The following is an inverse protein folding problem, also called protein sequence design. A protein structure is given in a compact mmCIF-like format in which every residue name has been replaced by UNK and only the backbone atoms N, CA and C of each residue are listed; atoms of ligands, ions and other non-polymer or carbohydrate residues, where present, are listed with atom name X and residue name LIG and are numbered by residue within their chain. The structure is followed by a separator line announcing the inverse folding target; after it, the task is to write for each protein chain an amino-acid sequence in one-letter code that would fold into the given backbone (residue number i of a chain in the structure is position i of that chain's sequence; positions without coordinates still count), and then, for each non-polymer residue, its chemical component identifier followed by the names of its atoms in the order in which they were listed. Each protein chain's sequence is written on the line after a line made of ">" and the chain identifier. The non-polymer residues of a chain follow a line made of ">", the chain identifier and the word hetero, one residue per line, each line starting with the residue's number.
data_IF_421552689433
#
_entry.id   IF_421552689433
#
_cell.length_a   1.000
_cell.length_b   1.000
_cell.length_c   1.000
_cell.angle_alpha   90.00
_cell.angle_beta   90.00
_cell.angle_gamma   90.00
#
_symmetry.space_group_name_H-M   'P 1'
#
loop_
_entity.id
_entity.type
_entity.pdbx_description
1 polymer ?
#
# COMPACT_ATOMS: atom_id res chain seq x y z
N UNK A 1 2.28 20.21 -66.64
CA UNK A 1 1.42 20.47 -65.96
C UNK A 1 0.52 19.97 -64.47
N UNK A 2 1.42 20.11 -63.59
CA UNK A 2 1.32 19.68 -62.12
C UNK A 2 0.63 20.41 -61.32
N UNK A 3 -0.29 19.95 -60.73
CA UNK A 3 -1.59 20.76 -59.83
C UNK A 3 -1.14 20.55 -58.47
N UNK A 4 -1.05 21.61 -57.96
CA UNK A 4 -0.72 22.02 -56.37
C UNK A 4 -1.90 22.38 -56.05
N UNK A 5 -1.50 20.92 -54.68
CA UNK A 5 -3.17 20.85 -53.71
C UNK A 5 -2.88 21.73 -52.27
N UNK A 6 -1.85 21.98 -52.18
CA UNK A 6 -1.70 22.86 -50.96
C UNK A 6 -1.54 24.29 -50.91
N UNK A 7 -3.39 24.60 -51.15
CA UNK A 7 -3.81 26.27 -51.04
C UNK A 7 -4.88 26.46 -50.00
N UNK A 8 -4.63 25.98 -48.99
CA UNK A 8 -5.49 26.16 -47.99
C UNK A 8 -4.76 27.57 -47.11
N UNK A 9 -5.02 28.63 -46.68
CA UNK A 9 -6.88 28.63 -46.51
C UNK A 9 -6.28 29.70 -45.32
N UNK A 10 -5.53 30.77 -45.80
CA UNK A 10 -4.99 31.85 -44.68
C UNK A 10 -6.12 32.28 -44.17
N UNK A 11 -6.66 32.22 -42.61
CA UNK A 11 -7.82 32.56 -41.51
C UNK A 11 -7.29 34.04 -40.89
N UNK A 12 -7.58 35.07 -41.05
CA UNK A 12 -7.02 36.03 -40.00
C UNK A 12 -7.90 35.92 -38.51
N UNK A 13 -6.94 35.78 -37.71
CA UNK A 13 -7.36 35.51 -36.29
C UNK A 13 -7.74 36.92 -36.12
N UNK A 14 -8.62 37.24 -36.30
CA UNK A 14 -9.93 38.50 -35.70
C UNK A 14 -10.67 38.64 -34.46
N UNK A 15 -9.94 39.27 -33.96
CA UNK A 15 -10.87 39.93 -32.60
C UNK A 15 -11.79 38.67 -31.56
N UNK A 16 -11.05 38.25 -30.30
CA UNK A 16 -11.75 38.23 -29.28
C UNK A 16 -11.48 39.10 -28.60
N UNK A 17 -12.54 39.97 -27.81
CA UNK A 17 -12.69 41.03 -26.93
C UNK A 17 -12.18 40.98 -25.64
N UNK A 18 -11.25 42.00 -24.66
CA UNK A 18 -10.69 42.09 -23.58
C UNK A 18 -11.62 41.83 -22.47
N UNK A 19 -11.23 40.68 -21.65
CA UNK A 19 -11.98 39.84 -20.60
C UNK A 19 -11.36 41.19 -19.45
N UNK A 20 -12.08 42.25 -19.32
CA UNK A 20 -12.44 43.06 -18.30
C UNK A 20 -12.30 42.90 -17.26
N UNK A 21 -11.06 43.32 -16.33
CA UNK A 21 -11.31 42.55 -14.88
C UNK A 21 -12.37 42.71 -13.87
N UNK A 22 -12.89 42.03 -13.17
CA UNK A 22 -13.65 42.50 -12.16
C UNK A 22 -13.76 41.26 -10.73
N UNK A 23 -13.28 41.77 -9.67
CA UNK A 23 -12.98 41.38 -8.34
C UNK A 23 -12.63 40.67 -7.60
N UNK A 24 -11.19 41.52 -7.51
CA UNK A 24 -10.95 41.63 -6.05
C UNK A 24 -11.64 42.39 -5.35
N UNK A 25 -11.97 42.16 -4.04
CA UNK A 25 -12.31 42.68 -2.57
C UNK A 25 -13.60 41.69 -2.28
N UNK A 26 -13.09 41.06 -1.61
CA UNK A 26 -13.33 40.12 -0.13
C UNK A 26 -12.51 40.12 0.61
N UNK A 27 -12.00 41.08 0.99
CA UNK A 27 -11.38 41.21 2.41
C UNK A 27 -12.20 41.10 3.55
N UNK A 28 -12.50 40.35 4.48
CA UNK A 28 -13.38 40.68 5.53
C UNK A 28 -12.78 40.02 6.83
N UNK A 29 -12.07 40.38 7.92
CA UNK A 29 -12.74 40.55 9.30
C UNK A 29 -12.93 38.99 9.61
N UNK A 30 -11.08 38.41 10.28
CA UNK A 30 -10.94 37.01 10.95
C UNK A 30 -11.25 38.10 12.17
N UNK A 31 -11.81 37.39 13.53
CA UNK A 31 -11.84 37.63 14.81
C UNK A 31 -10.94 37.53 15.28
N UNK A 32 -9.59 38.36 16.19
CA UNK A 32 -8.95 38.09 17.11
C UNK A 32 -9.28 37.23 18.12
N UNK A 33 -8.43 36.19 17.91
CA UNK A 33 -8.26 35.20 19.49
C UNK A 33 -7.77 35.89 20.25
N UNK A 34 -8.22 36.14 21.71
CA UNK A 34 -7.30 36.59 22.77
C UNK A 34 -6.10 35.71 23.15
N UNK A 35 -5.19 36.03 22.96
CA UNK A 35 -3.95 35.77 23.46
C UNK A 35 -3.71 35.83 24.74
N UNK A 36 -4.40 35.02 25.87
CA UNK A 36 -4.10 34.85 27.34
C UNK A 36 -2.59 33.85 27.40
N UNK A 37 -2.26 34.45 28.16
CA UNK A 37 -0.88 33.50 28.53
C UNK A 37 -1.23 32.13 29.63
N UNK A 38 -1.67 30.74 28.78
CA UNK A 38 -2.18 29.57 29.49
C UNK A 38 -0.52 29.30 30.36
N UNK A 39 -1.08 29.80 32.04
CA UNK A 39 -0.27 29.30 32.71
C UNK A 39 0.34 27.62 33.31
N UNK A 40 0.91 27.16 32.57
CA UNK A 40 1.58 25.94 32.54
C UNK A 40 1.52 24.90 33.96
N UNK A 41 1.45 26.02 34.72
CA UNK A 41 1.63 25.45 36.11
C UNK A 41 -0.19 24.61 36.93
N UNK A 42 -0.86 25.32 36.85
CA UNK A 42 -2.28 25.65 37.26
C UNK A 42 -2.45 24.05 36.98
N UNK A 43 -2.30 23.65 35.61
CA UNK A 43 -2.67 22.35 34.60
C UNK A 43 -2.07 21.15 34.79
N UNK A 44 -0.53 21.18 35.41
CA UNK A 44 -0.07 20.15 36.02
C UNK A 44 -0.56 19.47 37.48
N UNK A 45 -0.67 20.33 38.45
CA UNK A 45 -1.49 20.25 40.01
C UNK A 45 -2.93 19.44 39.50
N UNK A 46 -3.64 20.23 38.47
CA UNK A 46 -4.91 19.32 38.61
C UNK A 46 -4.98 17.79 37.78
N UNK A 47 -3.58 17.71 37.27
CA UNK A 47 -3.43 16.09 36.48
C UNK A 47 -2.89 15.14 38.34
N UNK A 48 -1.75 15.60 38.92
CA UNK A 48 -1.08 14.93 39.59
C UNK A 48 -2.26 14.72 40.92
N UNK A 49 -3.30 15.63 41.12
CA UNK A 49 -4.48 15.33 42.25
C UNK A 49 -5.21 13.81 41.80
N UNK A 50 -5.52 13.96 40.34
CA UNK A 50 -6.37 13.10 39.64
C UNK A 50 -5.98 11.24 39.76
N UNK A 51 -4.95 10.94 40.05
CA UNK A 51 -4.38 9.83 39.93
C UNK A 51 -4.49 9.40 41.25
N UNK A 52 -5.87 8.83 41.73
CA UNK A 52 -6.12 7.61 42.94
C UNK A 52 -5.26 6.43 42.87
N UNK A 53 -4.57 6.58 44.12
CA UNK A 53 -3.64 5.72 44.97
C UNK A 53 -4.13 4.51 44.41
N UNK A 54 -3.53 3.35 43.27
CA UNK A 54 -3.52 2.26 43.01
C UNK A 54 -2.65 1.68 44.39
N UNK A 55 -3.50 1.70 45.75
CA UNK A 55 -3.35 0.64 46.36
C UNK A 55 -2.59 -0.59 46.27
N UNK A 56 -1.37 -1.09 46.34
CA UNK A 56 -0.79 -1.95 47.13
C UNK A 56 -1.47 -3.07 47.31
N UNK A 57 -2.01 -4.21 46.27
CA UNK A 57 -2.29 -5.44 46.32
C UNK A 57 -0.74 -5.90 46.15
N UNK A 58 0.05 -6.82 47.61
CA UNK A 58 0.74 -7.42 47.49
C UNK A 58 0.77 -8.54 47.26
N UNK A 59 1.94 -9.45 46.98
CA UNK A 59 2.64 -10.28 46.40
C UNK A 59 2.03 -11.72 46.18
N UNK A 60 1.35 -12.26 47.15
CA UNK A 60 1.62 -13.53 47.78
C UNK A 60 0.49 -15.01 48.28
N UNK A 61 -0.74 -14.30 47.72
CA UNK A 61 -1.99 -15.16 47.81
C UNK A 61 -3.11 -15.47 46.68
N UNK A 62 -2.42 -16.02 45.88
CA UNK A 62 -3.21 -17.03 44.61
C UNK A 62 -2.47 -17.87 43.59
N UNK A 63 -1.59 -18.34 44.83
CA UNK A 63 -1.32 -19.90 44.32
C UNK A 63 -1.86 -21.01 44.59
N UNK A 64 -2.62 -22.05 43.87
CA UNK A 64 -3.67 -22.79 44.73
C UNK A 64 -4.77 -22.94 44.78
N UNK A 65 -5.60 -22.49 43.87
CA UNK A 65 -6.94 -23.46 44.00
C UNK A 65 -7.41 -23.37 42.20
N UNK A 66 -6.77 -24.26 41.54
CA UNK A 66 -7.98 -25.22 40.43
C UNK A 66 -7.35 -26.03 39.72
N UNK A 67 -7.04 -26.92 40.52
CA UNK A 67 -7.06 -28.88 40.31
C UNK A 67 -8.27 -29.40 39.98
N UNK A 68 -8.45 -29.90 38.99
CA UNK A 68 -9.48 -30.71 39.11
C UNK A 68 -10.96 -30.27 38.39
N UNK A 69 -10.82 -30.67 36.90
CA UNK A 69 -12.21 -30.74 36.20
C UNK A 69 -11.79 -30.60 34.76
N UNK A 70 -11.19 -31.94 33.66
CA UNK A 70 -11.98 -32.45 32.73
C UNK A 70 -12.54 -31.84 31.56
N UNK A 71 -12.44 -30.44 31.32
CA UNK A 71 -12.79 -29.77 29.64
C UNK A 71 -11.92 -29.66 28.99
N UNK A 72 -11.46 -30.88 28.33
CA UNK A 72 -10.74 -30.84 26.96
C UNK A 72 -11.83 -29.95 25.83
N UNK A 73 -11.92 -28.69 26.45
CA UNK A 73 -12.65 -27.79 25.38
C UNK A 73 -11.59 -27.29 24.33
N UNK A 74 -11.50 -27.81 23.18
CA UNK A 74 -10.83 -27.20 21.59
C UNK A 74 -10.08 -26.10 22.01
N UNK A 75 -8.68 -26.21 22.55
CA UNK A 75 -8.03 -25.49 22.29
C UNK A 75 -7.32 -24.47 20.60
N UNK A 76 -8.74 -24.47 19.97
CA UNK A 76 -8.72 -23.85 18.72
C UNK A 76 -8.75 -22.44 19.14
N UNK A 77 -7.29 -22.05 19.64
CA UNK A 77 -6.82 -20.68 19.97
C UNK A 77 -7.62 -19.86 18.77
N UNK A 78 -8.91 -18.78 18.79
CA UNK A 78 -9.70 -18.22 17.77
C UNK A 78 -8.68 -17.64 16.74
N UNK A 79 -9.03 -18.00 15.53
CA UNK A 79 -8.18 -17.44 14.42
C UNK A 79 -8.73 -16.04 14.31
N UNK A 80 -7.76 -14.97 14.52
CA UNK A 80 -8.09 -13.45 14.81
C UNK A 80 -8.73 -13.18 13.51
N UNK A 81 -9.79 -12.88 13.42
CA UNK A 81 -10.53 -12.09 12.31
C UNK A 81 -9.89 -10.45 12.31
N UNK A 82 -9.26 -10.59 11.01
CA UNK A 82 -8.64 -9.39 10.21
C UNK A 82 -9.85 -7.93 10.13
N UNK A 83 -10.47 -7.75 11.33
CA UNK A 83 -11.54 -6.95 11.30
C UNK A 83 -10.98 -5.31 11.34
N UNK A 84 -9.52 -5.34 12.33
CA UNK A 84 -8.97 -3.86 12.08
C UNK A 84 -8.11 -3.86 11.37
N UNK A 85 -7.87 -4.53 10.26
CA UNK A 85 -6.88 -4.59 8.61
C UNK A 85 -7.64 -3.80 7.80
N UNK A 86 -8.74 -4.29 8.03
CA UNK A 86 -10.20 -4.27 6.47
C UNK A 86 -10.51 -2.91 7.08
N UNK A 87 -10.43 -2.27 8.64
CA UNK A 87 -11.12 -1.03 9.05
C UNK A 87 -10.06 0.02 7.92
N UNK A 88 -8.81 -0.44 8.73
CA UNK A 88 -7.57 0.57 8.32
C UNK A 88 -7.34 0.89 6.87
N UNK A 89 -7.56 -0.39 6.13
CA UNK A 89 -7.14 -0.35 5.08
C UNK A 89 -8.30 0.31 4.11
N UNK A 90 -9.57 0.01 4.42
CA UNK A 90 -10.82 0.76 3.87
C UNK A 90 -10.68 2.35 4.30
N UNK A 91 -10.26 2.78 5.62
CA UNK A 91 -10.17 3.87 6.19
C UNK A 91 -8.42 4.87 5.28
N UNK A 92 -7.86 4.09 4.93
CA UNK A 92 -6.58 4.21 4.07
C UNK A 92 -7.04 4.58 2.67
N UNK A 93 -8.06 3.83 2.14
CA UNK A 93 -8.09 4.00 0.72
C UNK A 93 -9.01 5.54 0.99
N UNK A 94 -10.09 5.12 1.29
CA UNK A 94 -11.39 6.36 1.83
C UNK A 94 -9.92 7.51 1.37
N UNK A 95 -9.48 7.81 2.90
CA UNK A 95 -8.41 9.21 2.48
C UNK A 95 -7.52 9.04 1.42
N UNK A 96 -6.97 8.29 1.01
CA UNK A 96 -6.48 8.66 -0.53
C UNK A 96 -7.39 9.13 -1.49
N UNK A 97 -8.43 8.60 -1.60
CA UNK A 97 -9.86 9.17 -2.31
C UNK A 97 -10.04 10.71 -2.10
N UNK A 98 -10.54 10.79 -0.60
CA UNK A 98 -10.93 12.15 -0.76
C UNK A 98 -9.76 12.90 -0.57
N UNK A 99 -8.50 12.81 -0.73
CA UNK A 99 -7.26 13.87 -0.64
C UNK A 99 -7.17 14.03 -2.27
N UNK A 100 -7.31 13.03 -3.41
CA UNK A 100 -7.50 13.42 -4.90
C UNK A 100 -8.38 13.82 -5.40
N UNK A 101 -9.43 13.39 -5.18
CA UNK A 101 -10.90 13.71 -6.07
C UNK A 101 -11.72 14.91 -4.83
N UNK A 102 -11.06 15.27 -4.20
CA UNK A 102 -12.02 16.05 -2.97
C UNK A 102 -13.56 15.40 -2.93
N UNK A 103 -14.18 16.41 -2.20
CA UNK A 103 -15.62 16.45 -1.95
C UNK A 103 -16.76 16.82 -2.69
N UNK A 104 -16.12 17.53 -4.30
CA UNK A 104 -16.33 17.77 -4.95
C UNK A 104 -17.08 17.17 -6.44
N UNK A 105 -18.85 17.80 -6.28
CA UNK A 105 -19.55 16.94 -7.56
C UNK A 105 -18.82 16.65 -8.79
N UNK A 106 -18.97 15.69 -9.66
CA UNK A 106 -17.83 15.72 -10.76
C UNK A 106 -18.37 17.26 -12.13
N UNK A 107 -17.88 17.84 -11.97
CA UNK A 107 -17.85 18.83 -12.85
C UNK A 107 -16.96 18.97 -13.99
N UNK A 108 -18.01 18.72 -14.59
CA UNK A 108 -18.14 17.72 -16.28
C UNK A 108 -16.97 16.42 -16.34
N UNK A 109 -17.61 15.39 -17.21
CA UNK A 109 -16.68 14.42 -17.39
C UNK A 109 -15.76 14.81 -18.96
N UNK A 110 -14.38 15.54 -18.28
CA UNK A 110 -13.18 15.15 -18.83
C UNK A 110 -12.69 13.85 -18.54
N UNK A 111 -12.69 12.93 -19.05
CA UNK A 111 -12.30 11.78 -18.19
C UNK A 111 -10.49 11.90 -18.69
N UNK A 112 -9.87 12.54 -19.34
CA UNK A 112 -8.35 12.84 -19.32
C UNK A 112 -7.88 13.51 -18.05
N UNK A 113 -8.71 14.39 -17.43
CA UNK A 113 -7.96 15.48 -16.55
C UNK A 113 -7.97 14.13 -15.41
N UNK A 114 -8.60 13.58 -14.83
CA UNK A 114 -8.20 12.27 -13.42
C UNK A 114 -6.95 11.27 -13.81
N UNK A 115 -6.56 11.17 -15.12
CA UNK A 115 -5.25 10.31 -15.19
C UNK A 115 -4.39 10.25 -13.92
N UNK A 116 -3.71 11.45 -13.99
CA UNK A 116 -2.37 11.71 -12.69
C UNK A 116 -2.84 11.41 -10.90
N UNK A 117 -4.46 11.77 -11.10
CA UNK A 117 -5.20 11.65 -10.14
C UNK A 117 -5.43 10.07 -9.23
N UNK A 118 -5.69 9.31 -10.75
CA UNK A 118 -5.72 7.64 -10.43
C UNK A 118 -4.38 7.22 -10.17
N UNK A 119 -3.12 7.75 -10.77
CA UNK A 119 -1.92 6.89 -11.09
C UNK A 119 -1.78 7.22 -9.78
N UNK A 120 -1.61 8.89 -8.87
CA UNK A 120 -0.94 8.80 -7.56
C UNK A 120 -2.27 8.02 -6.49
N UNK A 121 -3.59 7.60 -7.18
CA UNK A 121 -4.26 6.72 -6.05
C UNK A 121 -3.49 5.40 -6.23
N UNK A 122 -3.37 5.01 -7.09
CA UNK A 122 -2.77 3.46 -6.85
C UNK A 122 -1.44 3.50 -6.36
N UNK A 123 -0.58 4.17 -6.53
CA UNK A 123 0.94 4.35 -6.09
C UNK A 123 0.42 4.65 -4.37
N UNK A 124 -0.59 5.77 -3.83
CA UNK A 124 -0.66 5.58 -2.33
C UNK A 124 -1.64 4.60 -2.29
N UNK A 125 -2.34 3.42 -2.78
CA UNK A 125 -2.83 2.05 -2.38
C UNK A 125 -1.74 1.11 -2.51
N UNK A 126 -0.53 1.53 -3.20
CA UNK A 126 0.81 0.91 -3.31
C UNK A 126 1.52 0.63 -1.97
N UNK A 127 1.86 2.09 -1.50
CA UNK A 127 2.35 2.71 -0.40
C UNK A 127 1.11 1.99 1.04
N UNK A 128 0.36 1.68 1.20
CA UNK A 128 -0.74 1.22 2.30
C UNK A 128 -0.31 -0.69 2.40
N UNK A 129 -0.55 -0.87 0.87
CA UNK A 129 0.09 -2.30 1.10
C UNK A 129 1.02 -2.95 1.16
N UNK A 130 2.31 -2.22 0.54
CA UNK A 130 3.85 -2.29 0.78
C UNK A 130 4.14 -1.94 2.79
N UNK A 131 3.74 -0.95 2.69
CA UNK A 131 4.14 -0.62 4.17
C UNK A 131 3.27 -0.42 5.15
N UNK A 132 2.03 -0.23 5.31
CA UNK A 132 0.85 0.40 6.05
C UNK A 132 0.69 -0.94 6.44
N UNK A 133 0.22 -2.18 5.63
CA UNK A 133 -0.19 -3.66 6.19
C UNK A 133 0.75 -4.27 6.69
N UNK A 134 2.19 -4.27 6.56
CA UNK A 134 3.46 -4.59 7.24
C UNK A 134 3.69 -4.12 8.27
N UNK A 135 3.62 -3.14 8.40
CA UNK A 135 3.52 -2.59 9.85
C UNK A 135 2.58 -2.44 10.95
N UNK A 136 0.98 -2.73 10.59
CA UNK A 136 0.10 -3.05 11.31
C UNK A 136 0.24 -4.26 12.07
N UNK A 137 0.86 -5.22 10.63
CA UNK A 137 0.96 -6.73 11.24
C UNK A 137 1.92 -6.77 12.18
N UNK A 138 3.03 -6.56 11.99
CA UNK A 138 4.29 -6.88 13.05
C UNK A 138 4.32 -6.41 13.87
N UNK A 139 3.36 -5.22 14.15
CA UNK A 139 3.26 -4.33 15.65
C UNK A 139 2.10 -5.48 16.53
N UNK A 140 1.33 -6.46 15.58
CA UNK A 140 0.57 -7.31 16.09
C UNK A 140 1.61 -8.67 17.47
N UNK A 141 0.64 -9.04 18.07
CA UNK A 141 1.18 -9.87 18.83
C UNK A 141 1.13 -11.22 17.65
N UNK A 142 2.43 -12.06 17.83
CA UNK A 142 2.82 -13.16 17.00
C UNK A 142 1.62 -14.00 16.62
N UNK A 143 1.11 -14.17 15.82
CA UNK A 143 0.21 -15.33 15.16
C UNK A 143 0.88 -16.71 14.87
N UNK A 144 0.15 -17.55 15.42
CA UNK A 144 0.95 -19.48 15.66
C UNK A 144 0.52 -19.73 14.20
N UNK A 145 -0.47 -19.46 13.34
CA UNK A 145 -0.26 -19.91 11.94
C UNK A 145 0.35 -18.55 11.05
N UNK A 146 1.74 -18.36 10.90
CA UNK A 146 1.57 -16.71 9.82
C UNK A 146 1.38 -16.84 8.92
N UNK A 147 1.51 -17.57 8.01
CA UNK A 147 1.59 -18.14 6.32
C UNK A 147 -0.69 -17.81 6.58
N UNK A 148 -1.11 -18.55 7.42
CA UNK A 148 -2.66 -18.83 7.01
C UNK A 148 -3.34 -17.52 7.12
N UNK A 149 -2.69 -16.67 8.36
CA UNK A 149 -2.71 -15.22 8.58
C UNK A 149 -2.69 -14.20 7.02
N UNK A 150 -1.73 -14.69 6.86
CA UNK A 150 -1.15 -13.68 5.33
C UNK A 150 -1.97 -13.95 4.92
N UNK A 151 -2.16 -15.27 4.10
CA UNK A 151 -3.26 -15.29 3.27
C UNK A 151 -4.93 -14.77 3.14
N UNK A 152 -5.42 -15.23 4.36
CA UNK A 152 -6.70 -14.12 4.83
C UNK A 152 -6.26 -12.99 4.59
N UNK A 153 -5.33 -12.25 5.30
CA UNK A 153 -5.13 -10.95 5.61
C UNK A 153 -5.50 -10.29 4.02
N UNK A 154 -4.80 -11.01 3.06
CA UNK A 154 -4.02 -10.90 1.44
C UNK A 154 -5.56 -11.16 0.64
N UNK A 155 -6.67 -12.27 0.47
CA UNK A 155 -7.47 -12.13 0.01
C UNK A 155 -8.13 -11.02 1.08
N UNK A 156 -8.62 -10.42 2.18
CA UNK A 156 -9.28 -9.21 2.18
C UNK A 156 -8.84 -7.80 1.68
N UNK A 157 -7.30 -7.63 1.36
CA UNK A 157 -7.24 -6.81 0.69
C UNK A 157 -7.20 -6.65 -0.82
N UNK A 158 -7.69 -8.02 -1.00
CA UNK A 158 -7.41 -8.38 -3.01
C UNK A 158 -9.52 -7.90 -3.10
N UNK A 159 -10.34 -8.76 -1.94
CA UNK A 159 -11.47 -8.05 -2.03
C UNK A 159 -11.64 -6.81 -2.06
N UNK A 160 -11.28 -6.26 -0.79
CA UNK A 160 -11.48 -4.38 -0.66
C UNK A 160 -11.10 -3.91 -1.90
N UNK A 161 -10.20 -4.16 -2.12
CA UNK A 161 -9.56 -2.83 -3.78
C UNK A 161 -10.39 -3.60 -4.86
N UNK A 162 -11.03 -4.61 -5.02
CA UNK A 162 -11.87 -5.21 -6.22
C UNK A 162 -13.07 -4.20 -6.09
N UNK A 163 -13.28 -4.01 -4.81
CA UNK A 163 -14.98 -3.02 -4.49
C UNK A 163 -14.24 -1.28 -5.44
N UNK A 164 -13.05 -0.80 -5.11
CA UNK A 164 -12.72 0.33 -5.43
C UNK A 164 -12.45 0.23 -7.01
N UNK A 165 -11.84 -0.97 -7.76
CA UNK A 165 -11.33 -1.17 -9.17
C UNK A 165 -12.50 -1.41 -9.72
N UNK A 166 -13.49 -1.33 -9.69
CA UNK A 166 -15.17 -2.02 -10.27
C UNK A 166 -15.64 -0.97 -11.09
N UNK A 167 -15.72 0.11 -9.75
CA UNK A 167 -16.24 1.19 -10.03
C UNK A 167 -15.94 2.23 -10.84
N UNK A 168 -14.37 2.02 -10.61
CA UNK A 168 -13.27 3.00 -11.46
C UNK A 168 -13.46 2.71 -13.01
N UNK A 169 -13.39 1.38 -12.85
CA UNK A 169 -13.21 0.94 -14.76
C UNK A 169 -14.63 1.70 -15.13
N UNK A 170 -15.71 2.20 -14.60
CA UNK A 170 -16.97 2.71 -15.19
C UNK A 170 -16.46 3.85 -15.67
N UNK A 171 -15.84 4.58 -15.13
CA UNK A 171 -15.63 5.87 -14.77
C UNK A 171 -14.06 6.16 -15.84
N UNK A 172 -13.69 5.08 -16.01
CA UNK A 172 -12.41 5.41 -16.58
C UNK A 172 -12.77 4.58 -17.87
N UNK A 173 -11.77 5.26 -19.35
CA UNK A 173 -11.80 4.49 -20.71
C UNK A 173 -10.95 3.36 -21.10
N UNK A 174 -10.76 2.27 -19.48
CA UNK A 174 -9.65 1.37 -19.38
C UNK A 174 -10.26 0.61 -20.67
N UNK A 175 -9.49 -0.42 -21.34
CA UNK A 175 -9.80 -1.75 -21.65
C UNK A 175 -9.67 -2.93 -20.99
N UNK A 176 -10.41 -3.48 -21.13
CA UNK A 176 -10.57 -4.87 -20.35
C UNK A 176 -9.22 -5.47 -20.21
N UNK A 177 -8.29 -5.67 -21.24
CA UNK A 177 -6.77 -5.93 -20.54
C UNK A 177 -6.50 -4.86 -20.01
N UNK A 178 -6.46 -3.36 -19.78
CA UNK A 178 -5.71 -2.76 -19.11
C UNK A 178 -6.29 -3.12 -17.59
N UNK A 179 -7.39 -3.58 -17.25
CA UNK A 179 -8.04 -3.79 -16.27
C UNK A 179 -7.25 -4.76 -15.35
N UNK A 180 -7.61 -5.69 -16.10
CA UNK A 180 -6.48 -7.33 -15.83
C UNK A 180 -5.34 -7.20 -15.54
N UNK A 181 -4.52 -6.14 -16.42
CA UNK A 181 -2.76 -6.11 -15.55
C UNK A 181 -3.26 -4.84 -14.39
N UNK A 182 -4.08 -4.18 -14.39
CA UNK A 182 -4.15 -3.19 -12.90
C UNK A 182 -4.47 -4.38 -11.55
N UNK A 183 -5.25 -5.17 -11.82
CA UNK A 183 -5.69 -6.41 -10.97
C UNK A 183 -4.43 -7.40 -10.80
N UNK A 184 -4.31 -7.64 -11.88
CA UNK A 184 -2.56 -8.74 -11.77
C UNK A 184 -1.60 -8.26 -10.94
N UNK A 185 -1.24 -6.85 -11.14
CA UNK A 185 -0.15 -5.77 -11.03
C UNK A 185 -0.51 -6.26 -9.29
N UNK A 186 -1.77 -5.72 -8.61
CA UNK A 186 -2.27 -5.50 -7.68
C UNK A 186 -2.19 -6.64 -6.91
N UNK A 187 -2.26 -7.77 -7.24
CA UNK A 187 -2.63 -9.04 -6.67
C UNK A 187 -1.20 -9.83 -6.83
N UNK A 188 -0.27 -9.14 -7.52
CA UNK A 188 0.94 -9.62 -7.09
C UNK A 188 1.97 -8.91 -5.93
N UNK A 189 1.76 -7.58 -6.18
CA UNK A 189 2.22 -6.59 -5.28
C UNK A 189 1.22 -7.16 -3.87
N UNK A 190 0.20 -7.72 -3.08
CA UNK A 190 -0.26 -8.31 -2.50
C UNK A 190 0.03 -9.42 -2.08
N UNK A 191 0.07 -10.35 -3.04
CA UNK A 191 0.87 -11.57 -2.84
C UNK A 191 2.49 -11.72 -2.22
N UNK A 192 3.32 -10.87 -3.01
CA UNK A 192 4.47 -10.47 -2.37
C UNK A 192 5.05 -9.77 -1.17
N UNK A 193 3.69 -8.99 -0.37
CA UNK A 193 3.91 -8.25 0.82
C UNK A 193 3.43 -9.59 1.51
N UNK A 194 2.64 -10.57 1.32
CA UNK A 194 2.00 -11.80 1.74
C UNK A 194 2.89 -12.56 2.31
N UNK A 195 4.25 -12.87 1.32
CA UNK A 195 4.90 -13.90 1.14
C UNK A 195 6.23 -13.36 2.56
N UNK A 196 6.81 -12.07 1.91
CA UNK A 196 7.32 -11.84 2.94
C UNK A 196 6.95 -11.71 4.29
N UNK A 197 5.65 -11.16 4.79
CA UNK A 197 5.00 -11.31 6.21
C UNK A 197 5.48 -12.67 6.84
N UNK A 198 4.39 -13.50 5.58
CA UNK A 198 4.57 -14.71 5.97
C UNK A 198 5.93 -15.43 6.41
N UNK A 199 6.86 -15.17 6.02
CA UNK A 199 8.56 -15.24 6.39
C UNK A 199 8.88 -14.63 7.63
N UNK A 200 8.42 -13.16 7.88
CA UNK A 200 9.03 -12.48 8.98
C UNK A 200 8.00 -13.01 10.30
N UNK A 201 6.64 -13.06 10.10
CA UNK A 201 5.58 -13.08 11.24
C UNK A 201 6.43 -13.97 12.56
N UNK A 202 6.69 -15.46 11.90
CA UNK A 202 7.02 -16.39 12.51
C UNK A 202 8.40 -16.17 13.57
N UNK A 203 9.45 -15.37 12.87
CA UNK A 203 10.31 -14.84 13.91
C UNK A 203 10.37 -14.43 15.18
N UNK A 204 10.79 -15.60 16.37
CA UNK A 204 10.82 -14.83 17.72
C UNK A 204 11.56 -13.71 18.20
N UNK A 205 12.45 -13.72 17.27
CA UNK A 205 13.33 -12.27 17.60
C UNK A 205 13.05 -10.72 17.47
N UNK A 206 12.94 -9.94 18.47
CA UNK A 206 12.84 -8.59 17.58
C UNK A 206 13.44 -8.07 16.30
N UNK A 207 14.88 -8.50 17.06
CA UNK A 207 15.76 -7.89 15.55
C UNK A 207 15.16 -8.31 14.15
N UNK A 208 15.15 -9.63 14.27
CA UNK A 208 14.18 -10.04 12.85
C UNK A 208 13.16 -9.73 12.00
N UNK A 209 12.24 -9.40 13.40
CA UNK A 209 10.90 -8.31 13.21
C UNK A 209 11.26 -7.04 12.61
N UNK A 210 12.21 -6.03 13.15
CA UNK A 210 12.88 -4.93 12.57
C UNK A 210 13.27 -4.67 11.14
N UNK A 211 14.18 -6.12 11.05
CA UNK A 211 15.10 -6.31 10.11
C UNK A 211 13.83 -6.05 8.57
N UNK A 212 13.09 -7.19 9.44
CA UNK A 212 11.42 -7.31 7.98
C UNK A 212 10.81 -5.77 8.33
N UNK A 213 10.60 -5.39 8.58
CA UNK A 213 10.17 -3.53 8.85
C UNK A 213 10.99 -3.20 7.83
N UNK A 214 11.83 -3.01 7.71
CA UNK A 214 13.12 -2.04 6.91
C UNK A 214 13.05 -2.98 5.81
N UNK A 215 13.15 -4.00 5.45
CA UNK A 215 13.48 -4.45 4.09
C UNK A 215 11.66 -4.26 3.16
N UNK A 216 10.63 -4.48 4.53
CA UNK A 216 9.22 -4.20 3.42
C UNK A 216 9.29 -2.76 3.42
N UNK A 217 9.82 -2.11 3.83
CA UNK A 217 9.55 -0.26 3.79
C UNK A 217 10.91 -0.05 2.54
N UNK A 218 11.92 -0.65 2.77
CA UNK A 218 13.47 -0.29 1.99
C UNK A 218 12.82 -0.99 0.42
N UNK A 219 12.26 -1.84 0.24
CA UNK A 219 11.55 -2.48 -1.03
C UNK A 219 10.54 -1.86 -1.63
N UNK A 220 9.86 -0.95 -0.81
CA UNK A 220 8.77 -0.07 -1.14
C UNK A 220 8.88 1.46 -1.41
N UNK A 221 10.12 1.74 -0.76
CA UNK A 221 10.49 3.19 -0.59
C UNK A 221 11.63 3.51 -1.71
N UNK A 222 12.39 2.83 -1.72
CA UNK A 222 13.86 2.97 -2.16
C UNK A 222 13.71 2.90 -3.72
N UNK A 223 12.80 1.96 -4.51
CA UNK A 223 12.14 2.59 -6.16
C UNK A 223 11.55 3.34 -6.51
N UNK A 224 10.81 4.05 -5.55
CA UNK A 224 9.77 5.11 -5.81
C UNK A 224 10.82 6.29 -5.49
N UNK A 225 11.55 6.20 -4.69
CA UNK A 225 12.36 7.55 -3.55
C UNK A 225 13.92 7.60 -5.14
N UNK A 226 14.29 6.53 -5.50
CA UNK A 226 15.50 6.56 -7.04
C UNK A 226 15.02 6.95 -8.32
N UNK A 227 13.31 6.67 -8.19
CA UNK A 227 12.72 7.09 -9.41
C UNK A 227 11.84 8.36 -9.70
N UNK A 228 11.79 9.24 -8.43
CA UNK A 228 11.44 10.39 -7.81
C UNK A 228 12.53 11.48 -8.26
N UNK A 229 13.69 10.68 -7.61
CA UNK A 229 15.12 11.30 -7.56
C UNK A 229 15.46 11.11 -9.02
N UNK A 230 15.26 10.83 -9.98
CA UNK A 230 15.71 10.28 -11.54
C UNK A 230 15.14 11.41 -12.35
N UNK A 231 14.04 11.90 -11.68
CA UNK A 231 12.81 12.72 -12.71
C UNK A 231 13.12 14.00 -12.24
N UNK A 232 13.69 14.79 -11.19
CA UNK A 232 14.21 15.53 -10.47
C UNK A 232 15.87 15.88 -11.25
N UNK A 233 16.21 14.98 -11.97
CA UNK A 233 18.01 15.19 -12.45
C UNK A 233 17.71 15.09 -13.71
N UNK A 234 16.77 14.61 -14.55
CA UNK A 234 16.38 14.03 -16.05
C UNK A 234 14.84 14.38 -16.04
N UNK A 235 14.09 15.45 -16.45
CA UNK A 235 12.54 15.60 -16.36
C UNK A 235 12.72 15.27 -17.74
N UNK A 236 11.49 14.10 -17.15
CA UNK A 236 11.20 13.39 -19.20
C UNK A 236 10.05 14.25 -18.84
N UNK A 237 9.70 14.59 -20.12
CA UNK A 237 8.22 15.07 -20.64
C UNK A 237 6.92 14.47 -21.29
N UNK A 238 7.14 12.85 -20.73
CA UNK A 238 6.68 11.88 -20.92
C UNK A 238 6.12 11.73 -19.03
N UNK A 239 4.89 10.98 -18.66
CA UNK A 239 4.12 10.56 -17.42
C UNK A 239 5.53 10.01 -16.46
N UNK A 240 5.55 10.96 -15.21
CA UNK A 240 6.92 10.86 -14.16
C UNK A 240 6.43 8.80 -13.90
N UNK A 241 6.28 8.13 -14.52
CA UNK A 241 6.62 6.54 -14.35
C UNK A 241 6.54 5.80 -15.25
N UNK A 242 6.79 6.73 -16.33
CA UNK A 242 6.95 5.83 -18.19
C UNK A 242 7.95 5.01 -17.91
N UNK A 243 8.04 3.66 -19.01
CA UNK A 243 8.92 3.65 -19.57
C UNK A 243 10.35 3.94 -19.28
N UNK A 244 11.27 3.17 -18.72
CA UNK A 244 12.96 3.33 -18.47
C UNK A 244 13.41 3.71 -19.80
N UNK A 245 13.16 4.91 -20.44
CA UNK A 245 14.23 5.47 -21.59
C UNK A 245 15.59 4.69 -21.24
N UNK A 246 15.64 3.94 -22.65
CA UNK A 246 16.78 3.48 -23.47
C UNK A 246 17.83 4.33 -23.32
N UNK A 247 18.49 4.66 -21.68
CA UNK A 247 19.57 5.09 -21.36
C UNK A 247 20.69 3.86 -21.22
N UNK A 248 21.64 3.40 -22.04
CA UNK A 248 22.34 2.04 -21.84
C UNK A 248 23.56 2.60 -21.00
N UNK A 249 23.08 2.41 -19.86
CA UNK A 249 24.09 2.39 -19.08
C UNK A 249 24.47 1.53 -18.15
N UNK A 250 25.56 0.39 -18.49
CA UNK A 250 25.73 -1.04 -18.05
C UNK A 250 25.43 -1.24 -16.63
N UNK A 251 25.55 -0.45 -15.98
CA UNK A 251 25.15 -0.11 -14.82
C UNK A 251 24.17 -0.42 -14.32
N UNK A 252 23.33 0.06 -15.06
CA UNK A 252 21.75 -0.27 -14.68
C UNK A 252 20.91 -1.24 -15.08
N UNK A 253 21.44 -2.06 -15.64
CA UNK A 253 20.90 -3.26 -15.94
C UNK A 253 19.70 -4.34 -14.73
N UNK A 254 20.68 -4.61 -13.39
CA UNK A 254 19.98 -5.12 -12.40
C UNK A 254 19.21 -4.46 -11.65
N UNK A 255 19.39 -3.20 -11.44
CA UNK A 255 18.19 -2.28 -10.67
C UNK A 255 17.15 -2.04 -11.62
N UNK A 256 17.28 -2.03 -13.02
CA UNK A 256 16.16 -1.66 -13.86
C UNK A 256 15.27 -3.21 -13.60
N UNK A 257 16.21 -4.81 -13.37
CA UNK A 257 15.45 -5.58 -13.33
C UNK A 257 14.11 -5.82 -12.20
N UNK A 258 14.66 -4.76 -10.95
CA UNK A 258 14.02 -5.22 -9.95
C UNK A 258 13.41 -4.49 -9.45
N UNK A 259 13.71 -3.09 -9.78
CA UNK A 259 12.67 -1.62 -9.57
C UNK A 259 11.39 -2.31 -10.04
N UNK A 260 11.06 -2.68 -11.28
CA UNK A 260 9.51 -2.29 -11.54
C UNK A 260 8.69 -3.12 -10.60
N UNK A 261 9.12 -3.98 -9.54
CA UNK A 261 8.52 -5.26 -8.97
C UNK A 261 7.85 -4.51 -7.46
N UNK A 262 8.76 -3.13 -7.73
CA UNK A 262 7.95 -2.58 -5.80
C UNK A 262 6.16 -2.28 -6.27
N UNK A 263 5.55 -2.31 -5.53
CA UNK A 263 4.08 -2.64 -5.30
C UNK A 263 3.94 -1.03 -5.78
N UNK A 264 4.21 0.28 -5.21
CA UNK A 264 3.84 1.51 -5.59
C UNK A 264 4.33 1.56 -7.28
N UNK A 265 5.19 1.49 -7.81
CA UNK A 265 5.71 1.75 -8.98
C UNK A 265 4.71 0.86 -10.13
N UNK A 266 5.11 -0.95 -9.82
CA UNK A 266 4.29 -1.52 -10.89
C UNK A 266 2.48 -0.52 -10.56
N UNK A 267 2.44 -0.33 -9.40
CA UNK A 267 0.34 0.22 -9.23
C UNK A 267 0.68 1.48 -9.91
N UNK A 268 1.13 1.98 -9.96
CA UNK A 268 1.33 3.86 -10.82
C UNK A 268 1.53 3.32 -12.30
N UNK A 269 2.24 2.52 -12.38
CA UNK A 269 2.59 2.06 -14.23
C UNK A 269 1.66 1.79 -14.48
N UNK A 270 0.68 0.85 -14.32
CA UNK A 270 -0.96 0.41 -14.64
C UNK A 270 -1.45 1.25 -14.74
N UNK A 271 -2.24 1.91 -13.68
CA UNK A 271 -3.00 3.00 -13.40
C UNK A 271 -2.97 4.12 -14.36
N UNK A 272 -1.53 4.29 -15.29
CA UNK A 272 -1.97 4.70 -16.39
C UNK A 272 -3.17 5.63 -17.21
N UNK A 273 -3.97 6.40 -17.30
CA UNK A 273 -5.02 6.75 -18.23
C UNK A 273 -5.36 6.66 -19.75
N UNK A 274 -3.55 5.87 -20.38
CA UNK A 274 -3.67 5.65 -21.81
C UNK A 274 -4.86 5.19 -21.85
N UNK A 275 -5.24 5.10 -23.24
CA UNK A 275 -6.79 4.16 -23.31
C UNK A 275 -6.58 2.95 -24.23
N UNK A 276 -4.89 2.86 -24.95
CA UNK A 276 -4.44 2.18 -25.23
C UNK A 276 -4.19 0.40 -24.36
N UNK A 277 -4.53 -0.76 -25.58
CA UNK A 277 -3.83 -1.98 -24.31
C UNK A 277 -2.60 -1.67 -23.88
N UNK A 278 -1.90 -2.31 -23.10
CA UNK A 278 -0.80 -2.41 -22.42
C UNK A 278 0.51 -2.87 -23.30
N UNK A 279 1.49 -1.99 -23.73
CA UNK A 279 2.57 -2.64 -24.33
C UNK A 279 2.58 -4.20 -24.01
N UNK A 280 3.31 -4.69 -25.09
CA UNK A 280 4.09 -6.31 -24.90
C UNK A 280 5.14 -6.12 -23.51
N UNK A 281 6.12 -4.74 -23.08
CA UNK A 281 6.83 -4.82 -22.38
C UNK A 281 6.04 -4.56 -20.79
N UNK A 282 5.34 -4.15 -20.68
CA UNK A 282 4.24 -4.01 -19.49
C UNK A 282 3.80 -5.15 -19.22
N UNK A 283 3.25 -6.18 -20.18
CA UNK A 283 2.92 -7.86 -19.99
C UNK A 283 3.70 -8.68 -19.38
N UNK A 284 5.27 -8.44 -19.83
CA UNK A 284 6.24 -8.87 -19.26
C UNK A 284 6.76 -8.26 -18.06
N UNK A 285 7.03 -7.39 -17.68
CA UNK A 285 7.04 -6.78 -16.47
C UNK A 285 6.11 -7.51 -15.46
N UNK A 286 4.51 -7.07 -15.71
CA UNK A 286 3.36 -8.18 -14.88
C UNK A 286 3.72 -9.67 -14.67
N UNK A 287 4.18 -10.47 -16.08
CA UNK A 287 4.36 -11.87 -15.62
C UNK A 287 5.86 -11.94 -14.85
N UNK A 288 6.64 -11.04 -14.80
CA UNK A 288 7.68 -11.14 -13.64
C UNK A 288 7.48 -10.94 -12.27
N UNK A 289 6.72 -9.91 -12.54
CA UNK A 289 6.49 -9.43 -11.17
C UNK A 289 5.50 -11.03 -10.29
N UNK A 290 4.29 -11.41 -11.21
CA UNK A 290 3.55 -13.03 -10.75
C UNK A 290 4.77 -13.89 -10.25
N UNK A 291 5.85 -14.09 -11.45
CA UNK A 291 7.17 -15.13 -11.42
C UNK A 291 7.51 -14.67 -10.16
N UNK A 292 8.21 -13.94 -9.44
CA UNK A 292 8.77 -13.15 -8.46
C UNK A 292 8.01 -14.09 -7.40
N UNK A 293 6.34 -13.02 -7.22
CA UNK A 293 5.74 -13.53 -6.29
C UNK A 293 5.29 -15.58 -5.89
N UNK A 294 5.59 -15.99 -7.08
CA UNK A 294 4.98 -17.80 -6.93
C UNK A 294 6.83 -17.99 -6.62
N UNK A 295 7.43 -17.79 -6.35
CA UNK A 295 9.30 -18.12 -6.26
C UNK A 295 9.21 -17.87 -5.14
N UNK A 296 8.94 -16.37 -4.84
CA UNK A 296 8.62 -15.80 -3.39
C UNK A 296 7.78 -17.32 -1.96
N UNK A 297 6.80 -17.21 -2.89
CA UNK A 297 5.90 -18.04 -1.56
C UNK A 297 6.51 -19.65 -1.81
N UNK A 298 6.72 -20.24 -3.06
CA UNK A 298 7.35 -21.83 -2.42
C UNK A 298 8.93 -21.99 -2.00
N UNK A 299 9.54 -20.57 -2.10
CA UNK A 299 10.48 -20.79 -1.08
C UNK A 299 10.46 -20.44 0.69
N UNK A 300 8.95 -19.87 0.82
CA UNK A 300 8.83 -19.63 2.23
C UNK A 300 8.03 -20.93 2.37
N UNK A 301 7.06 -21.36 1.37
CA UNK A 301 6.30 -22.71 1.94
C UNK A 301 7.74 -23.94 2.24
N UNK A 302 8.20 -24.06 1.66
CA UNK A 302 9.58 -25.05 1.51
C UNK A 302 10.70 -24.92 2.67
N UNK A 303 10.48 -23.92 2.88
CA UNK A 303 11.81 -23.13 4.02
C UNK A 303 10.88 -24.12 5.59
N UNK A 304 9.46 -23.85 4.74
CA UNK A 304 8.45 -23.59 6.19
C UNK A 304 8.74 -25.23 6.27
N UNK A 305 8.19 -26.48 5.43
CA UNK A 305 8.19 -27.88 5.74
C UNK A 305 9.79 -28.30 5.96
N UNK A 306 10.65 -27.84 5.97
CA UNK A 306 11.95 -28.14 6.13
C UNK A 306 11.94 -27.74 7.94
N UNK A 307 11.48 -26.21 8.45
CA UNK A 307 11.63 -26.57 9.75
C UNK A 307 10.36 -27.34 10.56
N UNK A 308 9.79 -27.63 9.79
CA UNK A 308 8.51 -28.73 10.93
C UNK A 308 9.48 -30.15 10.40
N UNK A 309 9.79 -30.44 9.73
CA UNK A 309 10.39 -31.68 9.74
C UNK A 309 11.85 -31.73 10.26
N UNK A 310 12.82 -30.85 10.22
CA UNK A 310 13.86 -30.95 11.32
C UNK A 310 13.36 -31.16 13.21
N UNK A 311 12.01 -30.34 13.20
CA UNK A 311 11.44 -30.16 14.66
C UNK A 311 10.60 -31.47 15.35
N UNK A 312 10.54 -32.57 14.56
CA UNK A 312 10.34 -33.84 14.92
C UNK A 312 11.33 -34.65 15.67
N UNK A 313 11.25 -34.58 17.05
CA UNK A 313 12.20 -35.17 17.61
C UNK A 313 12.28 -37.23 17.21
N UNK A 314 12.91 -37.47 16.47
CA UNK A 314 13.12 -39.09 15.95
C UNK A 314 13.21 -40.04 16.91
N UNK A 315 12.42 -39.85 18.33
CA UNK A 315 13.31 -40.24 19.74
C UNK A 315 11.82 -40.64 20.38
N UNK A 316 10.25 -40.62 20.21
CA UNK A 316 9.17 -40.99 20.68
C UNK A 316 9.14 -42.42 20.93
N UNK A 317 10.12 -43.50 21.50
CA UNK A 317 10.20 -44.78 22.14
C UNK A 317 8.66 -44.41 22.37
N UNK A 318 8.07 -45.94 22.31
CA UNK A 318 6.93 -46.38 23.12
C UNK A 318 7.07 -46.51 24.36
N UNK A 319 6.79 -45.77 25.59
CA UNK A 319 6.71 -46.00 26.72
C UNK A 319 5.93 -47.72 26.42
N UNK A 320 6.76 -48.66 26.65
CA UNK A 320 6.11 -50.42 26.83
C UNK A 320 5.86 -49.69 28.78
N UNK A 321 4.23 -50.30 28.24
CA UNK A 321 3.86 -50.46 29.73
C UNK A 321 3.30 -51.61 29.70
#
# INVERSE_FOLDING_TARGET
>A
MTSDPNRAGDRDPLDLPPIDGASRDVVRDAPETPEGPVDGAAARDALAAAIPALDDEGPTARRERNDGGGHRDDDTVPLTVPRGLVVLAALWIFLSWVLLFGIRPPVQPQAASYGPSLEILFVSIGIGIAIGWPLLRLSARPSRAPILQAVLDALALVVLVQVVVWPLRLVTSWTLTRTLCVIGALAAAIALTAALLGAVQGARSQLRRTAGMLVAAGAALVPFALAVVGEWFAPSADSSFGAPGTVETEARGWLDSVLPVSAPALLGRFASPTPLDPPSTDLAILRTALVVAVVAWTVLLTARVRRLARGRPEGGLPLDY
#
